data_IF_767345483916
#
_entry.id   IF_767345483916
#
_cell.length_a   1.000
_cell.length_b   1.000
_cell.length_c   1.000
_cell.angle_alpha   90.00
_cell.angle_beta   90.00
_cell.angle_gamma   90.00
#
_symmetry.space_group_name_H-M   'P 1'
#
loop_
_entity.id
_entity.type
_entity.pdbx_description
1 polymer ?
#
# COMPACT_ATOMS: atom_id res chain seq x y z
N UNK A 1 -8.89 23.65 -5.47
CA UNK A 1 -7.87 24.02 -5.17
C UNK A 1 -7.45 25.07 -5.01
N UNK A 2 -6.72 25.93 -3.70
CA UNK A 2 -6.15 26.56 -3.81
C UNK A 2 -5.24 26.79 -4.12
N UNK A 3 -4.61 28.58 -5.28
CA UNK A 3 -3.75 28.76 -5.35
C UNK A 3 -2.31 28.05 -4.40
N UNK A 4 -2.60 28.57 -3.33
CA UNK A 4 -1.57 27.79 -2.08
C UNK A 4 -1.35 26.46 -2.08
N UNK A 5 -2.37 25.49 -2.78
CA UNK A 5 -2.85 23.79 -2.64
C UNK A 5 -0.92 23.91 -4.18
N UNK A 6 -1.53 24.48 -4.68
CA UNK A 6 -0.20 24.26 -5.85
C UNK A 6 1.33 24.22 -5.47
N UNK A 7 1.77 25.00 -4.66
CA UNK A 7 3.41 25.14 -4.53
C UNK A 7 3.25 24.35 -3.43
N UNK A 8 2.85 23.54 -2.06
CA UNK A 8 3.10 22.85 -1.25
C UNK A 8 1.98 21.51 -1.57
N UNK A 9 2.07 20.65 -2.27
CA UNK A 9 1.25 19.53 -2.50
C UNK A 9 1.43 18.65 -0.62
N UNK A 10 2.03 18.43 0.08
CA UNK A 10 1.75 18.10 1.11
C UNK A 10 1.27 18.71 1.98
N UNK A 11 1.28 20.42 1.95
CA UNK A 11 0.34 20.98 2.68
C UNK A 11 -1.18 20.96 2.22
N UNK A 12 -1.30 20.61 0.81
CA UNK A 12 -2.56 20.76 0.00
C UNK A 12 -3.04 19.43 0.56
N UNK A 13 -2.32 18.08 0.47
CA UNK A 13 -2.70 16.80 0.85
C UNK A 13 -3.34 16.62 2.33
N UNK A 14 -2.75 17.12 2.97
CA UNK A 14 -3.17 17.17 4.57
C UNK A 14 -4.71 17.38 4.80
N UNK A 15 -4.52 18.87 4.44
CA UNK A 15 -6.36 19.49 4.16
C UNK A 15 -7.13 18.38 3.95
N UNK A 16 -7.14 17.18 2.80
CA UNK A 16 -8.25 16.37 2.51
C UNK A 16 -7.92 15.09 3.07
N UNK A 17 -6.67 14.83 3.82
CA UNK A 17 -6.19 13.07 3.93
C UNK A 17 -5.06 13.52 4.84
N UNK A 18 -5.54 12.54 6.25
CA UNK A 18 -4.68 11.75 7.06
C UNK A 18 -4.33 10.79 6.54
N UNK A 19 -2.53 10.32 6.81
CA UNK A 19 -1.87 9.38 7.08
C UNK A 19 -2.30 8.89 8.71
N UNK A 20 -2.78 7.20 8.68
CA UNK A 20 -2.25 6.97 9.31
C UNK A 20 -1.46 5.30 9.59
N UNK A 21 -0.08 5.74 10.52
CA UNK A 21 0.25 4.17 10.11
C UNK A 21 -0.58 3.11 11.06
N UNK A 22 -0.65 1.86 10.45
CA UNK A 22 -1.22 0.60 10.82
C UNK A 22 -0.26 -0.27 11.77
N UNK A 23 -0.25 0.53 13.28
CA UNK A 23 0.68 0.39 14.57
C UNK A 23 -0.82 -0.51 14.91
N UNK A 24 -1.64 -0.30 15.10
CA UNK A 24 -2.76 -0.84 16.02
C UNK A 24 -3.82 -1.88 15.34
N UNK A 25 -4.06 -3.21 15.82
CA UNK A 25 -5.00 -4.09 14.95
C UNK A 25 -6.15 -3.22 14.53
N UNK A 26 -6.75 -2.20 14.77
CA UNK A 26 -7.93 -2.02 14.52
C UNK A 26 -7.69 -1.23 12.69
N UNK A 27 -6.59 -0.31 12.78
CA UNK A 27 -5.77 0.22 11.88
C UNK A 27 -5.81 -0.61 11.04
N UNK A 28 -5.16 -1.94 11.25
CA UNK A 28 -4.51 -3.12 10.13
C UNK A 28 -5.66 -3.79 9.77
N UNK A 29 -6.77 -4.04 10.24
CA UNK A 29 -8.23 -4.94 9.65
C UNK A 29 -8.59 -3.77 8.40
N UNK A 30 -8.44 -2.26 8.33
CA UNK A 30 -9.22 -1.54 7.99
C UNK A 30 -8.48 -1.68 6.44
N UNK A 31 -6.79 -1.91 6.50
CA UNK A 31 -6.46 -1.85 5.64
C UNK A 31 -6.29 -3.35 4.69
N UNK A 32 -6.58 -4.00 5.80
CA UNK A 32 -7.19 -5.69 4.74
C UNK A 32 -8.18 -5.57 4.03
N UNK A 33 -9.07 -4.72 4.62
CA UNK A 33 -10.64 -4.55 4.05
C UNK A 33 -10.70 -3.57 2.96
N UNK A 34 -9.80 -2.58 3.04
CA UNK A 34 -9.42 -1.50 1.59
C UNK A 34 -9.13 -2.63 0.54
N UNK A 35 -7.85 -3.14 1.06
CA UNK A 35 -7.14 -4.03 -0.06
C UNK A 35 -8.13 -5.04 -0.54
N UNK A 36 -9.05 -5.90 0.33
CA UNK A 36 -10.14 -6.63 -0.63
C UNK A 36 -11.30 -6.01 -1.25
N UNK A 37 -11.20 -5.08 -1.26
CA UNK A 37 -12.15 -4.28 -1.71
C UNK A 37 -11.82 -3.99 -3.77
N UNK A 38 -10.54 -3.97 -3.54
CA UNK A 38 -9.71 -3.22 -4.57
C UNK A 38 -9.24 -4.43 -5.09
N UNK A 39 -8.20 -4.97 -4.19
CA UNK A 39 -7.33 -6.40 -5.14
C UNK A 39 -8.82 -7.63 -5.57
N UNK A 40 -9.28 -7.97 -4.25
CA UNK A 40 -9.82 -8.66 -4.98
C UNK A 40 -11.44 -8.57 -5.31
N UNK A 41 -12.65 -7.51 -4.98
CA UNK A 41 -13.86 -7.83 -5.23
C UNK A 41 -13.73 -6.62 -6.73
N UNK A 42 -12.71 -5.42 -6.49
CA UNK A 42 -12.87 -5.10 -8.44
C UNK A 42 -12.10 -5.17 -9.10
N UNK A 43 -10.48 -5.17 -8.83
CA UNK A 43 -9.80 -5.95 -9.88
C UNK A 43 -9.67 -7.21 -10.29
N UNK A 44 -10.35 -8.07 -9.36
CA UNK A 44 -9.84 -9.35 -9.33
C UNK A 44 -8.36 -9.96 -9.75
N UNK A 45 -7.18 -9.31 -8.97
CA UNK A 45 -6.18 -9.80 -9.12
C UNK A 45 -6.33 -10.81 -8.04
N UNK A 46 -6.81 -10.82 -6.84
CA UNK A 46 -6.96 -11.66 -5.88
C UNK A 46 -8.37 -12.56 -5.29
N UNK A 47 -8.65 -13.43 -4.88
CA UNK A 47 -9.75 -14.50 -4.95
C UNK A 47 -10.35 -13.80 -3.33
N UNK A 48 -12.06 -13.49 -3.78
CA UNK A 48 -12.43 -13.00 -2.57
C UNK A 48 -12.92 -14.15 -1.55
N UNK A 49 -12.67 -13.16 -0.36
CA UNK A 49 -12.61 -14.19 1.05
C UNK A 49 -13.63 -13.99 1.74
N UNK A 50 -14.19 -15.21 2.42
CA UNK A 50 -15.40 -14.60 3.15
C UNK A 50 -15.86 -13.59 4.52
N UNK A 51 -14.59 -13.67 4.88
CA UNK A 51 -13.83 -12.60 6.14
C UNK A 51 -14.03 -11.07 5.94
N UNK A 52 -13.61 -11.07 4.13
CA UNK A 52 -13.67 -9.97 3.51
C UNK A 52 -12.19 -9.15 3.89
N UNK A 53 -10.98 -9.86 3.99
CA UNK A 53 -9.91 -9.09 4.34
C UNK A 53 -8.90 -9.55 3.35
N UNK A 54 -8.33 -9.26 2.88
CA UNK A 54 -7.03 -9.36 1.65
C UNK A 54 -5.92 -8.84 2.69
N UNK A 55 -5.20 -10.53 2.62
CA UNK A 55 -3.92 -10.90 3.32
C UNK A 55 -3.06 -11.75 2.89
N UNK A 56 -1.42 -11.61 3.38
CA UNK A 56 -0.58 -12.54 2.63
C UNK A 56 0.75 -12.78 4.11
N UNK A 57 1.39 -13.55 3.01
CA UNK A 57 2.97 -14.13 3.75
C UNK A 57 3.98 -12.66 4.60
N UNK A 58 3.89 -11.44 4.08
CA UNK A 58 4.16 -10.29 4.32
C UNK A 58 3.91 -9.43 5.21
N UNK A 59 2.48 -9.84 5.15
CA UNK A 59 1.99 -8.97 6.33
C UNK A 59 2.69 -8.69 7.75
N UNK A 60 3.28 -9.26 8.10
CA UNK A 60 4.07 -9.42 9.60
C UNK A 60 4.72 -8.79 10.05
N UNK A 61 5.60 -8.58 8.78
CA UNK A 61 7.31 -7.73 8.32
C UNK A 61 6.29 -6.36 7.70
N UNK A 62 5.62 -6.14 7.23
CA UNK A 62 5.03 -4.66 6.97
C UNK A 62 4.53 -3.66 7.99
N UNK A 63 5.19 -2.41 7.53
CA UNK A 63 4.97 -1.31 7.84
C UNK A 63 3.43 -0.76 7.50
N UNK A 64 2.01 -1.10 7.81
CA UNK A 64 0.41 -0.58 7.13
C UNK A 64 0.50 1.02 7.14
N UNK A 65 -0.08 1.34 6.15
CA UNK A 65 -0.29 2.79 5.76
C UNK A 65 -1.46 2.63 5.41
N UNK A 66 -2.60 3.46 6.38
CA UNK A 66 -4.26 3.49 6.18
C UNK A 66 -4.14 5.30 5.77
N UNK A 67 -4.73 5.48 4.92
CA UNK A 67 -5.24 6.57 4.04
C UNK A 67 -6.60 7.09 4.77
N UNK A 68 -7.02 8.09 5.58
CA UNK A 68 -8.04 8.71 5.56
C UNK A 68 -8.34 10.09 4.78
N UNK A 69 -10.16 10.39 4.45
CA UNK A 69 -10.69 11.92 4.91
C UNK A 69 -10.23 12.36 6.18
N UNK A 70 -9.30 13.70 5.90
CA UNK A 70 -9.39 14.50 6.98
C UNK A 70 -10.82 15.11 7.66
N UNK A 71 -11.54 14.99 7.10
CA UNK A 71 -13.47 15.29 7.39
C UNK A 71 -14.23 14.14 7.59
N UNK A 72 -14.86 14.54 8.98
CA UNK A 72 -16.05 13.53 9.24
C UNK A 72 -16.58 12.97 8.11
N UNK A 73 -17.34 11.31 7.76
CA UNK A 73 -16.56 10.52 8.85
C UNK A 73 -15.31 10.04 9.24
N UNK A 74 -14.49 10.65 8.34
CA UNK A 74 -12.88 10.20 8.61
C UNK A 74 -12.89 9.05 7.37
N UNK A 75 -13.56 8.42 6.64
CA UNK A 75 -13.77 7.20 5.86
C UNK A 75 -12.03 6.90 5.42
N UNK A 76 -11.86 5.51 5.21
CA UNK A 76 -10.46 4.96 4.74
C UNK A 76 -10.61 5.52 3.28
N UNK A 77 -9.35 6.00 2.23
CA UNK A 77 -10.00 6.28 1.54
C UNK A 77 -9.12 5.18 0.21
N UNK A 78 -8.04 5.06 1.08
CA UNK A 78 -6.67 3.87 0.52
C UNK A 78 -5.85 3.48 1.58
N UNK A 79 -4.89 2.37 0.78
CA UNK A 79 -3.64 2.14 1.83
C UNK A 79 -2.39 1.63 0.91
N UNK A 80 -1.51 1.28 1.61
CA UNK A 80 -0.01 1.35 0.81
C UNK A 80 0.69 0.32 2.12
N UNK A 81 1.49 -0.40 1.42
CA UNK A 81 2.69 -1.00 3.05
C UNK A 81 3.87 -0.75 2.31
N UNK A 82 4.99 -0.89 3.23
CA UNK A 82 6.22 -1.41 3.20
C UNK A 82 6.64 -2.30 3.83
N UNK A 83 7.13 -3.53 3.00
CA UNK A 83 7.58 -4.85 3.32
C UNK A 83 9.17 -4.24 3.84
N UNK A 84 9.40 -4.60 4.77
CA UNK A 84 11.08 -5.05 5.73
C UNK A 84 11.65 -5.96 5.07
N UNK A 85 12.75 -6.62 4.66
CA UNK A 85 13.34 -7.29 4.77
C UNK A 85 13.42 -7.95 6.37
N UNK A 86 13.42 -9.30 6.12
CA UNK A 86 13.85 -9.77 8.01
C UNK A 86 15.04 -9.53 8.16
N UNK A 87 15.56 -9.38 9.42
CA UNK A 87 16.99 -9.21 9.68
C UNK A 87 17.53 -10.54 9.82
N UNK A 88 17.07 -11.03 10.56
CA UNK A 88 17.12 -12.40 11.29
C UNK A 88 17.04 -13.85 10.08
N UNK A 89 16.48 -13.21 8.83
CA UNK A 89 16.39 -14.18 7.67
C UNK A 89 16.93 -13.14 6.61
N UNK A 90 18.20 -13.47 6.18
CA UNK A 90 18.86 -12.57 5.00
C UNK A 90 18.46 -13.35 3.66
N UNK A 91 18.32 -14.37 3.30
CA UNK A 91 17.82 -15.29 2.56
C UNK A 91 16.49 -14.87 2.12
N UNK A 92 15.37 -14.53 2.95
CA UNK A 92 13.94 -14.24 2.82
C UNK A 92 13.80 -13.34 1.61
N UNK A 93 13.58 -13.36 0.54
CA UNK A 93 13.05 -12.61 -0.74
C UNK A 93 11.99 -11.94 -0.49
N UNK A 94 12.54 -10.48 -0.59
CA UNK A 94 10.80 -9.51 -0.85
C UNK A 94 9.98 -10.08 -2.10
N UNK A 95 9.00 -9.43 -2.15
CA UNK A 95 7.99 -10.16 -3.16
C UNK A 95 8.44 -9.85 -4.33
N UNK A 96 9.02 -9.04 -5.03
CA UNK A 96 9.75 -8.54 -5.82
C UNK A 96 10.65 -9.21 -6.55
N UNK A 97 11.82 -9.99 -6.05
CA UNK A 97 12.26 -10.81 -6.26
C UNK A 97 11.66 -12.26 -6.84
N UNK A 98 10.96 -12.60 -5.58
CA UNK A 98 10.18 -14.18 -6.70
C UNK A 98 8.96 -13.52 -7.57
N UNK A 99 8.61 -13.03 -7.50
CA UNK A 99 7.61 -12.10 -9.07
C UNK A 99 8.87 -11.96 -10.14
N UNK A 100 9.89 -11.57 -9.88
CA UNK A 100 10.21 -11.30 -11.03
C UNK A 100 11.66 -12.01 -11.10
N UNK A 101 12.00 -13.38 -10.61
CA UNK A 101 13.30 -13.78 -10.59
C UNK A 101 13.55 -14.29 -12.16
N UNK A 102 12.48 -14.96 -13.23
CA UNK A 102 12.77 -15.28 -14.40
C UNK A 102 13.16 -13.89 -14.98
N UNK A 103 12.71 -12.46 -14.91
CA UNK A 103 12.74 -11.59 -15.58
C UNK A 103 13.51 -10.54 -15.59
N UNK A 104 14.22 -10.32 -14.21
CA UNK A 104 15.07 -9.35 -13.65
C UNK A 104 16.16 -9.43 -14.07
N UNK A 105 16.65 -8.04 -14.43
CA UNK A 105 18.42 -8.17 -15.28
C UNK A 105 18.94 -7.96 -13.85
N UNK A 106 19.73 -8.86 -13.51
CA UNK A 106 21.16 -9.03 -12.95
C UNK A 106 22.17 -8.03 -12.84
N UNK A 107 22.03 -7.82 -14.33
CA UNK A 107 23.43 -7.05 -14.70
C UNK A 107 23.11 -5.22 -14.13
N UNK A 108 21.63 -4.90 -14.02
CA UNK A 108 21.39 -3.45 -13.88
C UNK A 108 21.16 -3.52 -12.31
N UNK A 109 20.39 -4.48 -11.56
CA UNK A 109 20.35 -4.68 -9.91
C UNK A 109 20.45 -6.15 -9.52
N UNK A 110 20.65 -6.35 -9.38
CA UNK A 110 21.32 -8.01 -8.40
C UNK A 110 20.98 -7.60 -6.67
N UNK A 111 19.16 -7.75 -6.59
CA UNK A 111 18.66 -7.78 -5.45
C UNK A 111 19.52 -8.79 -3.65
N UNK A 112 20.46 -10.08 -4.55
CA UNK A 112 21.16 -10.81 -3.59
C UNK A 112 22.40 -9.72 -2.92
N UNK A 113 22.56 -8.82 -3.91
CA UNK A 113 24.03 -8.05 -3.20
C UNK A 113 24.05 -6.84 -3.14
N UNK A 114 22.58 -6.73 -2.11
CA UNK A 114 22.19 -5.60 -1.34
C UNK A 114 22.11 -5.76 -0.16
N UNK A 115 22.45 -4.54 0.81
CA UNK A 115 22.64 -5.16 2.24
C UNK A 115 20.64 -5.06 2.59
N UNK A 116 20.55 -6.27 3.10
CA UNK A 116 19.24 -6.20 3.52
C UNK A 116 18.44 -5.44 4.63
N UNK A 117 19.27 -4.87 5.03
CA UNK A 117 18.83 -3.74 6.35
C UNK A 117 18.63 -2.44 5.91
N UNK A 118 18.95 -2.02 4.49
CA UNK A 118 18.70 -0.85 3.65
C UNK A 118 18.05 -0.89 2.58
N UNK A 119 17.21 -2.33 2.40
CA UNK A 119 16.37 -2.46 1.14
C UNK A 119 15.04 -2.27 1.85
N UNK A 120 13.91 -2.84 1.20
CA UNK A 120 12.34 -2.90 1.45
C UNK A 120 11.23 -2.63 0.39
N UNK A 121 10.30 -3.36 0.27
CA UNK A 121 9.12 -2.86 -0.69
C UNK A 121 8.04 -2.18 -0.68
N UNK A 122 7.88 -1.35 -1.46
CA UNK A 122 6.23 -0.42 -1.42
C UNK A 122 5.34 -1.36 -1.97
N UNK A 123 4.49 -2.21 -1.48
CA UNK A 123 3.54 -2.98 -2.13
C UNK A 123 2.08 -2.74 -1.38
N UNK A 124 1.01 -3.62 -2.48
CA UNK A 124 -0.70 -2.78 -2.51
C UNK A 124 -0.91 -2.06 -2.04
N UNK A 125 -0.26 -1.01 -3.28
CA UNK A 125 -1.04 -0.04 -3.06
C UNK A 125 -2.64 0.09 -3.33
N UNK A 126 -3.48 0.50 -2.66
CA UNK A 126 -4.90 0.46 -3.46
C UNK A 126 -5.58 1.41 -2.75
N UNK A 127 -6.44 2.10 -4.13
CA UNK A 127 -7.50 3.78 -3.55
C UNK A 127 -8.77 2.81 -3.85
N UNK A 128 -9.70 3.40 -3.02
CA UNK A 128 -10.95 3.26 -3.15
C UNK A 128 -11.26 3.68 -4.51
N UNK A 129 -12.69 3.46 -5.23
CA UNK A 129 -12.73 3.75 -7.01
C UNK A 129 -13.70 4.83 -6.49
N UNK A 130 -14.17 5.43 -5.62
CA UNK A 130 -14.65 6.73 -5.05
C UNK A 130 -13.84 7.72 -5.21
N UNK A 131 -12.22 8.00 -5.05
CA UNK A 131 -11.50 8.77 -4.80
C UNK A 131 -10.48 8.79 -5.76
N UNK A 132 -10.62 7.92 -6.63
CA UNK A 132 -9.40 7.92 -7.64
C UNK A 132 -9.95 8.51 -8.91
N UNK A 133 -11.16 9.22 -9.13
CA UNK A 133 -11.85 9.91 -9.93
C UNK A 133 -11.87 11.61 -9.71
N UNK A 134 -11.82 12.48 -10.47
CA UNK A 134 -11.76 13.80 -10.69
C UNK A 134 -13.28 14.37 -10.69
N UNK A 135 -13.57 15.20 -10.06
CA UNK A 135 -14.78 15.48 -10.34
C UNK A 135 -14.95 15.51 -11.85
N UNK A 136 -15.61 15.41 -12.85
CA UNK A 136 -16.40 15.63 -14.04
C UNK A 136 -15.41 14.12 -14.83
N UNK A 137 -14.77 13.22 -14.51
CA UNK A 137 -14.59 11.91 -15.36
C UNK A 137 -15.84 10.91 -15.45
N UNK A 138 -16.54 10.56 -16.57
CA UNK A 138 -17.16 9.63 -16.47
C UNK A 138 -16.50 8.34 -16.66
N UNK A 139 -17.18 7.21 -16.25
CA UNK A 139 -17.16 5.69 -17.02
C UNK A 139 -16.70 5.49 -18.71
#
# INVERSE_FOLDING_TARGET
MSLFDRFNLGAGFQRYFSIEAGASASVRDEVFRVRHEVYCEELKFEPERPDRRETDAYDPQSAHCLLRSSRAPFSPVGCTRLILANPDDPDAPLPFENACAHTIDRAIIDPAKLDRKRIGEVSRLAVRSTYRRRRGEKK
#
